data_IF_087130910892
#
_entry.id   IF_087130910892
#
_cell.length_a   1.000
_cell.length_b   1.000
_cell.length_c   1.000
_cell.angle_alpha   90.00
_cell.angle_beta   90.00
_cell.angle_gamma   90.00
#
_symmetry.space_group_name_H-M   'P 1'
#
loop_
_entity.id
_entity.type
_entity.pdbx_description
1 polymer ?
#
# COMPACT_ATOMS: atom_id res chain seq x y z
N UNK A 1 30.17 35.27 21.15
CA UNK A 1 30.30 34.39 19.96
C UNK A 1 28.85 33.62 20.08
N UNK A 2 27.96 33.90 19.10
CA UNK A 2 27.06 33.59 18.24
C UNK A 2 26.87 32.07 18.16
N UNK A 3 26.68 31.07 19.19
CA UNK A 3 26.74 29.52 18.30
C UNK A 3 25.10 29.48 17.23
N UNK A 4 25.73 29.44 16.16
CA UNK A 4 24.67 29.15 14.90
C UNK A 4 23.50 27.75 15.34
N UNK A 5 22.28 28.13 15.46
CA UNK A 5 21.32 26.92 15.79
C UNK A 5 21.79 25.77 14.71
N UNK A 6 21.85 24.44 14.91
CA UNK A 6 22.38 23.62 13.63
C UNK A 6 20.89 23.17 12.93
N UNK A 7 21.31 23.83 11.70
CA UNK A 7 20.04 24.07 10.40
C UNK A 7 19.74 23.05 10.43
N UNK A 8 18.76 22.44 10.38
CA UNK A 8 17.94 21.33 10.42
C UNK A 8 17.58 21.09 9.43
N UNK A 9 18.31 20.24 8.38
CA UNK A 9 18.56 20.11 7.20
C UNK A 9 17.21 19.22 6.90
N UNK A 10 16.12 20.38 5.67
CA UNK A 10 15.48 20.24 5.15
C UNK A 10 15.57 19.46 4.07
N UNK A 11 15.07 17.96 4.65
CA UNK A 11 14.59 16.85 4.01
C UNK A 11 13.42 17.20 2.81
N UNK A 12 13.61 17.49 1.64
CA UNK A 12 12.40 17.53 0.78
C UNK A 12 11.37 16.63 1.43
N UNK A 13 10.23 17.39 1.66
CA UNK A 13 8.79 16.34 1.82
C UNK A 13 8.72 15.42 0.74
N UNK A 14 9.35 14.44 0.41
CA UNK A 14 9.06 14.01 -0.88
C UNK A 14 9.09 12.06 -0.73
N UNK A 15 8.82 11.94 -1.22
CA UNK A 15 8.52 10.31 -1.48
C UNK A 15 10.29 9.62 -1.33
N UNK A 16 10.46 9.07 -0.31
CA UNK A 16 11.69 8.66 -0.27
C UNK A 16 12.31 7.17 -1.84
N UNK A 17 13.02 6.75 -2.32
CA UNK A 17 13.63 6.28 -3.55
C UNK A 17 13.30 4.89 -2.88
N UNK A 18 13.96 4.83 -1.22
CA UNK A 18 13.48 3.24 -1.20
C UNK A 18 12.06 3.21 -1.25
N UNK A 19 11.06 3.76 -0.85
CA UNK A 19 9.64 3.35 -0.66
C UNK A 19 8.93 3.45 -2.14
N UNK A 20 9.31 4.40 -3.31
CA UNK A 20 9.16 3.95 -4.36
C UNK A 20 9.84 2.70 -5.46
N UNK A 21 10.99 2.37 -4.53
CA UNK A 21 11.38 0.53 -5.24
C UNK A 21 10.52 -0.49 -4.26
N UNK A 22 10.27 -0.43 -3.11
CA UNK A 22 9.77 -1.05 -2.27
C UNK A 22 8.14 -1.36 -2.95
N UNK A 23 7.28 -0.38 -2.54
CA UNK A 23 5.70 -0.45 -2.81
C UNK A 23 5.24 -1.07 -4.26
N UNK A 24 6.12 -0.83 -5.64
CA UNK A 24 5.32 -0.95 -6.50
C UNK A 24 5.08 -2.62 -6.87
N UNK A 25 6.36 -3.90 -6.16
CA UNK A 25 5.41 -5.29 -5.97
C UNK A 25 4.08 -5.32 -5.22
N UNK A 26 4.68 -4.62 -4.49
CA UNK A 26 2.67 -5.37 -3.52
C UNK A 26 1.60 -4.40 -4.10
N UNK A 27 1.83 -3.71 -4.12
CA UNK A 27 0.78 -2.81 -4.81
C UNK A 27 0.37 -3.87 -6.34
N UNK A 28 1.14 -4.13 -7.24
CA UNK A 28 0.89 -4.95 -8.02
C UNK A 28 0.49 -6.38 -7.65
N UNK A 29 0.62 -6.79 -6.61
CA UNK A 29 0.64 -8.27 -6.30
C UNK A 29 -1.61 -8.13 -5.44
N UNK A 30 -2.01 -6.68 -4.94
CA UNK A 30 -3.01 -6.56 -4.17
C UNK A 30 -4.19 -5.96 -4.94
N UNK A 31 -3.69 -5.43 -6.36
CA UNK A 31 -4.44 -4.79 -6.63
C UNK A 31 -4.46 -5.25 -8.46
N UNK A 32 -5.97 -5.26 -9.34
CA UNK A 32 -5.85 -5.13 -10.58
C UNK A 32 -5.45 -3.94 -11.28
N UNK A 33 -5.41 -3.38 -12.52
CA UNK A 33 -4.78 -2.41 -13.18
C UNK A 33 -5.52 -1.63 -13.12
N UNK A 34 -6.95 -1.77 -13.45
CA UNK A 34 -7.61 -0.55 -13.14
C UNK A 34 -7.94 -0.48 -11.67
N UNK A 35 -8.18 -1.38 -10.75
CA UNK A 35 -8.34 -0.97 -9.04
C UNK A 35 -7.03 -0.03 -8.57
N UNK A 36 -5.97 -0.11 -9.64
CA UNK A 36 -4.98 1.21 -9.31
C UNK A 36 -4.91 2.45 -9.60
N UNK A 37 -5.65 2.41 -11.02
CA UNK A 37 -5.99 3.56 -11.75
C UNK A 37 -7.04 4.38 -10.54
N UNK A 38 -8.09 3.37 -10.32
CA UNK A 38 -9.19 4.37 -9.53
C UNK A 38 -8.64 4.55 -7.83
N UNK A 39 -7.58 3.74 -7.36
CA UNK A 39 -6.91 4.34 -6.38
C UNK A 39 -5.94 5.32 -6.14
N UNK A 40 -4.94 5.35 -7.35
CA UNK A 40 -4.46 6.75 -7.16
C UNK A 40 -4.98 8.02 -7.29
N UNK A 41 -6.17 8.14 -8.36
CA UNK A 41 -6.76 9.09 -8.74
C UNK A 41 -7.70 9.47 -7.04
N UNK A 42 -7.94 8.32 -6.55
CA UNK A 42 -8.95 8.75 -5.23
C UNK A 42 -8.07 9.11 -4.15
N UNK A 43 -7.18 8.83 -4.18
CA UNK A 43 -5.73 9.21 -3.10
C UNK A 43 -5.31 10.60 -3.57
N UNK A 44 -5.89 11.33 -4.89
CA UNK A 44 -5.31 12.94 -5.21
C UNK A 44 -4.20 12.82 -5.68
N UNK A 45 -3.19 11.59 -6.06
CA UNK A 45 -2.40 11.48 -7.37
C UNK A 45 -2.40 12.17 -8.92
N UNK A 46 -1.66 12.52 -9.68
CA UNK A 46 -1.98 13.23 -10.77
C UNK A 46 -2.37 12.20 -12.18
N UNK A 47 -3.87 13.15 -12.33
CA UNK A 47 -4.71 12.27 -13.19
C UNK A 47 -4.01 11.90 -14.46
N UNK A 48 -2.80 11.85 -14.72
CA UNK A 48 -2.40 11.47 -15.92
C UNK A 48 -1.78 9.94 -15.30
N UNK A 49 -2.61 9.20 -16.13
CA UNK A 49 -2.80 7.13 -15.76
C UNK A 49 -1.10 7.28 -16.26
N UNK A 50 -0.48 6.52 -15.99
CA UNK A 50 1.09 5.93 -16.38
C UNK A 50 0.68 4.53 -17.55
N UNK A 51 1.23 4.41 -18.23
CA UNK A 51 1.05 3.64 -19.21
C UNK A 51 2.75 1.99 -18.63
N UNK A 52 1.95 1.03 -19.02
CA UNK A 52 2.79 -0.42 -18.41
C UNK A 52 2.32 -1.24 -17.67
N UNK A 53 3.06 -1.88 -16.90
CA UNK A 53 3.05 -3.12 -16.17
C UNK A 53 2.24 -2.29 -15.18
N UNK A 54 1.69 -2.78 -14.25
CA UNK A 54 1.30 -2.55 -12.32
C UNK A 54 2.37 -2.15 -12.00
N UNK A 55 3.31 -2.79 -11.93
CA UNK A 55 4.47 -2.43 -11.32
C UNK A 55 4.84 -0.74 -12.22
N UNK A 56 5.43 -0.82 -13.09
CA UNK A 56 5.62 0.29 -14.11
C UNK A 56 4.77 1.76 -13.37
N UNK A 57 4.11 1.23 -13.75
CA UNK A 57 1.94 2.10 -13.28
C UNK A 57 2.16 2.78 -11.65
N UNK A 58 2.16 1.85 -11.00
CA UNK A 58 2.67 2.19 -8.86
C UNK A 58 4.49 2.80 -9.21
N UNK A 59 4.94 2.94 -10.27
CA UNK A 59 6.54 3.61 -9.97
C UNK A 59 6.70 5.23 -10.46
N UNK A 60 5.94 5.00 -11.50
CA UNK A 60 5.82 6.12 -12.24
C UNK A 60 4.48 7.38 -11.67
N UNK A 61 3.76 6.82 -10.79
CA UNK A 61 2.92 7.64 -10.09
C UNK A 61 3.53 7.99 -9.13
N UNK A 62 4.21 7.21 -8.15
CA UNK A 62 5.26 7.62 -7.12
C UNK A 62 6.45 8.59 -7.26
N UNK A 63 6.59 8.53 -8.50
CA UNK A 63 7.81 9.57 -9.12
C UNK A 63 6.83 10.75 -9.78
N UNK A 64 5.68 10.77 -10.25
CA UNK A 64 5.12 12.21 -10.31
C UNK A 64 4.21 12.39 -9.77
N UNK A 65 4.04 11.77 -8.20
CA UNK A 65 3.68 12.61 -6.47
C UNK A 65 4.93 13.72 -6.22
N UNK A 66 5.97 13.13 -6.33
CA UNK A 66 7.01 13.85 -5.93
C UNK A 66 7.19 15.07 -6.62
N UNK A 67 7.07 14.95 -8.15
CA UNK A 67 7.03 16.19 -8.59
C UNK A 67 5.96 17.08 -9.46
N UNK A 68 4.58 16.47 -9.14
CA UNK A 68 3.43 17.20 -9.26
C UNK A 68 2.48 17.71 -8.02
N UNK A 69 2.78 16.79 -6.98
CA UNK A 69 1.76 17.87 -5.95
C UNK A 69 2.58 18.25 -5.06
N UNK A 70 2.08 19.07 -4.29
CA UNK A 70 2.80 20.06 -2.63
C UNK A 70 2.89 18.94 -1.52
N UNK A 71 1.87 18.46 -1.35
CA UNK A 71 2.45 17.42 -0.33
C UNK A 71 2.45 16.01 -0.62
N UNK A 72 3.64 15.59 -1.33
CA UNK A 72 3.62 13.73 -1.67
C UNK A 72 3.35 12.91 -0.98
N UNK A 73 3.69 13.46 0.78
CA UNK A 73 4.04 12.29 1.76
C UNK A 73 2.41 12.12 2.20
N UNK A 74 1.82 13.45 2.35
CA UNK A 74 0.44 12.98 2.35
C UNK A 74 -0.53 12.41 1.16
N UNK A 75 -0.35 12.41 -0.07
CA UNK A 75 -0.96 11.42 -0.83
C UNK A 75 -0.22 10.01 -1.06
N UNK A 76 0.70 10.03 -0.52
CA UNK A 76 1.56 8.85 0.26
C UNK A 76 0.19 7.80 1.42
N UNK A 77 0.58 8.65 2.40
CA UNK A 77 -0.66 8.56 3.23
C UNK A 77 -1.44 8.07 3.19
N UNK A 78 -2.91 8.43 2.12
CA UNK A 78 -3.77 7.92 1.67
C UNK A 78 -3.59 6.87 1.13
N UNK A 79 -3.25 6.42 0.50
CA UNK A 79 -2.52 5.05 -1.00
C UNK A 79 -2.54 4.03 0.11
N UNK A 80 -1.11 4.36 1.07
CA UNK A 80 -0.86 3.38 2.32
C UNK A 80 -2.32 3.11 3.61
N UNK A 81 -3.13 4.27 3.61
CA UNK A 81 -3.98 3.87 4.49
C UNK A 81 -5.36 2.79 3.91
N UNK A 82 -5.42 3.03 2.48
CA UNK A 82 -6.27 1.84 1.48
C UNK A 82 -5.46 0.49 1.55
N UNK A 83 -4.26 0.40 1.34
CA UNK A 83 -3.28 -0.91 1.40
C UNK A 83 -3.35 -1.29 2.70
N UNK A 84 -3.35 -0.99 3.88
CA UNK A 84 -3.64 -1.59 5.07
C UNK A 84 -5.29 -1.92 5.19
N UNK A 85 -5.84 -1.10 5.38
CA UNK A 85 -7.12 -1.51 5.34
C UNK A 85 -7.55 -2.45 4.11
N UNK A 86 -7.10 -2.89 3.32
CA UNK A 86 -7.88 -4.23 2.24
C UNK A 86 -6.73 -5.11 3.43
N UNK A 87 -5.43 -4.87 2.99
CA UNK A 87 -4.49 -6.26 3.56
C UNK A 87 -5.41 -6.50 5.29
N UNK A 88 -6.07 -5.92 6.01
CA UNK A 88 -6.33 -5.97 7.40
C UNK A 88 -7.47 -6.92 7.33
N UNK A 89 -8.85 -6.63 6.57
CA UNK A 89 -9.54 -6.97 5.99
C UNK A 89 -9.38 -8.58 5.31
N UNK A 90 -8.46 -8.82 4.11
CA UNK A 90 -8.21 -10.26 3.99
C UNK A 90 -7.50 -11.11 4.97
N UNK A 91 -7.05 -10.68 6.00
CA UNK A 91 -5.97 -11.03 6.88
C UNK A 91 -6.96 -12.25 7.73
N UNK A 92 -8.25 -10.54 8.28
CA UNK A 92 -9.00 -11.72 9.49
C UNK A 92 -9.96 -12.35 8.95
N UNK A 93 -10.54 -12.07 7.57
CA UNK A 93 -11.52 -13.73 6.84
C UNK A 93 -10.80 -14.84 6.90
N UNK A 94 -9.17 -14.61 6.58
CA UNK A 94 -8.13 -15.52 6.37
C UNK A 94 -8.13 -16.69 7.80
N UNK A 95 -8.35 -16.06 8.75
CA UNK A 95 -8.02 -16.33 10.37
C UNK A 95 -9.54 -16.72 10.76
N UNK A 96 -10.59 -16.63 10.42
CA UNK A 96 -11.87 -17.07 10.18
C UNK A 96 -12.15 -18.24 9.69
N UNK A 97 -11.73 -18.39 8.52
CA UNK A 97 -11.29 -19.22 7.46
C UNK A 97 -11.06 -20.67 8.28
N UNK A 98 -9.88 -20.23 8.39
CA UNK A 98 -8.84 -21.72 9.33
C UNK A 98 -9.38 -21.81 10.34
N UNK A 99 -9.96 -21.18 11.57
CA UNK A 99 -10.45 -21.31 12.68
C UNK A 99 -11.86 -22.41 12.61
N UNK A 100 -12.53 -21.77 11.75
CA UNK A 100 -13.53 -22.61 10.92
C UNK A 100 -13.66 -24.07 10.85
N UNK A 101 -12.30 -23.99 9.76
CA UNK A 101 -11.61 -25.36 9.12
C UNK A 101 -11.04 -26.22 10.45
N UNK A 102 -10.19 -25.49 11.35
CA UNK A 102 -9.92 -26.26 12.13
C UNK A 102 -10.86 -27.18 13.39
N UNK A 103 -12.11 -26.01 13.49
CA UNK A 103 -13.06 -26.96 14.48
C UNK A 103 -13.94 -27.99 13.20
N UNK A 104 -14.33 -27.51 11.95
CA UNK A 104 -14.21 -28.59 11.31
C UNK A 104 -13.96 -30.11 10.81
N UNK A 105 -12.75 -29.94 11.17
CA UNK A 105 -11.96 -31.23 11.37
C UNK A 105 -11.65 -32.00 12.74
N UNK A 106 -11.98 -30.94 13.62
CA UNK A 106 -12.41 -31.59 15.44
C UNK A 106 -13.37 -32.16 14.96
N UNK A 107 -14.13 -31.80 14.58
CA UNK A 107 -15.97 -32.34 15.22
C UNK A 107 -16.00 -33.65 13.86
N UNK A 108 -15.00 -33.98 12.81
CA UNK A 108 -15.15 -34.97 12.19
C UNK A 108 -14.21 -35.90 12.84
N UNK A 109 -13.09 -35.62 13.27
CA UNK A 109 -12.32 -36.62 14.54
C UNK A 109 -13.18 -37.40 15.26
N UNK A 110 -14.11 -36.39 16.25
CA UNK A 110 -14.53 -36.89 17.21
C UNK A 110 -15.64 -37.83 17.08
N UNK A 111 -16.30 -37.25 15.43
CA UNK A 111 -17.69 -38.71 14.90
C UNK A 111 -17.69 -39.64 13.91
N UNK A 112 -15.73 -40.03 14.24
CA UNK A 112 -15.17 -41.19 13.39
C UNK A 112 -14.66 -42.61 14.37
N UNK A 113 -15.50 -42.09 15.73
CA UNK A 113 -14.88 -43.02 16.55
C UNK A 113 -16.29 -43.98 16.92
N UNK A 114 -17.47 -44.31 16.29
CA UNK A 114 -18.15 -45.04 16.27
C UNK A 114 -18.44 -46.04 15.84
#
# INVERSE_FOLDING_TARGET
MQLSSPQKIFQKNTIPPAIIGLLPPMFAHHYTCKELDDLFIASFAPSEIPEGTKREKVKAWLRAINVKCEEPLEVLGNLLGDFMEKNIMTQTQADSIHHYMKKFYSYKKINTQL
#
